data_IF_675819417185
#
_entry.id   IF_675819417185
#
_cell.length_a   1.000
_cell.length_b   1.000
_cell.length_c   1.000
_cell.angle_alpha   90.00
_cell.angle_beta   90.00
_cell.angle_gamma   90.00
#
_symmetry.space_group_name_H-M   'P 1'
#
loop_
_entity.id
_entity.type
_entity.pdbx_description
1 polymer ?
#
# COMPACT_ATOMS: atom_id res chain seq x y z
N UNK A 1 4.68 19.19 23.12
CA UNK A 1 3.93 18.42 23.30
C UNK A 1 2.90 17.25 21.93
N UNK A 2 2.56 18.42 21.08
CA UNK A 2 1.72 18.32 19.91
C UNK A 2 2.61 18.08 18.63
N UNK A 3 3.75 18.35 18.51
CA UNK A 3 4.82 17.78 17.35
C UNK A 3 5.24 16.34 17.37
N UNK A 4 5.55 15.95 18.83
CA UNK A 4 5.15 14.46 19.03
C UNK A 4 4.06 13.58 19.41
N UNK A 5 3.31 13.78 19.55
CA UNK A 5 1.80 13.22 19.54
C UNK A 5 1.59 13.30 18.14
N UNK A 6 2.02 14.03 16.94
CA UNK A 6 1.91 14.29 15.15
C UNK A 6 2.69 12.93 14.62
N UNK A 7 4.06 13.02 15.13
CA UNK A 7 4.88 12.18 15.09
C UNK A 7 4.49 10.25 14.82
N UNK A 8 3.93 10.44 16.18
CA UNK A 8 3.94 9.43 16.71
C UNK A 8 2.45 8.62 16.21
N UNK A 9 1.18 9.19 15.89
CA UNK A 9 0.10 9.18 15.09
C UNK A 9 0.51 8.97 13.72
N UNK A 10 1.30 9.64 12.69
CA UNK A 10 2.07 9.47 11.62
C UNK A 10 2.81 8.02 11.51
N UNK A 11 3.65 7.65 12.98
CA UNK A 11 4.56 6.38 12.49
C UNK A 11 3.57 5.37 12.67
N UNK A 12 2.69 5.32 13.47
CA UNK A 12 1.16 4.26 13.48
C UNK A 12 0.96 4.14 12.85
N UNK A 13 0.01 5.32 11.90
CA UNK A 13 -0.45 5.31 10.61
C UNK A 13 -0.02 4.49 9.43
N UNK A 14 1.30 4.67 9.15
CA UNK A 14 2.80 4.29 8.38
C UNK A 14 2.74 2.73 8.44
N UNK A 15 3.04 2.41 10.10
CA UNK A 15 2.79 0.81 10.27
C UNK A 15 1.76 -0.02 9.91
N UNK A 16 0.61 0.67 10.06
CA UNK A 16 -1.02 -0.36 9.65
C UNK A 16 -0.67 -0.38 7.70
N UNK A 17 -0.58 0.69 7.58
CA UNK A 17 -0.77 0.45 6.04
C UNK A 17 0.76 -0.33 5.67
N UNK A 18 1.81 -0.33 5.82
CA UNK A 18 2.63 -1.44 5.50
C UNK A 18 2.06 -2.74 6.23
N UNK A 19 1.40 -3.08 7.36
CA UNK A 19 0.40 -4.48 7.49
C UNK A 19 -0.54 -4.94 6.57
N UNK A 20 -0.71 -3.80 6.03
CA UNK A 20 -2.14 -3.72 5.06
C UNK A 20 -1.53 -4.55 3.39
N UNK A 21 -0.20 -4.07 3.12
CA UNK A 21 0.64 -4.00 1.94
C UNK A 21 0.55 -5.48 2.03
N UNK A 22 1.18 -6.18 2.84
CA UNK A 22 1.59 -7.45 3.48
C UNK A 22 0.64 -8.49 3.03
N UNK A 23 -0.66 -8.08 3.80
CA UNK A 23 -2.07 -8.99 3.89
C UNK A 23 -2.29 -9.06 2.63
N UNK A 24 -2.36 -8.52 1.76
CA UNK A 24 -3.37 -7.69 0.61
C UNK A 24 -1.70 -8.41 -0.31
N UNK A 25 -0.81 -8.23 -0.20
CA UNK A 25 0.13 -9.47 -1.20
C UNK A 25 -0.20 -10.54 -0.75
N UNK A 26 0.50 -11.12 0.33
CA UNK A 26 0.18 -12.60 0.70
C UNK A 26 -1.18 -13.24 -0.04
N UNK A 27 -2.19 -12.38 0.11
CA UNK A 27 -3.90 -12.79 -0.13
C UNK A 27 -4.22 -12.90 -1.33
N UNK A 28 -2.84 -12.68 -2.38
CA UNK A 28 -2.65 -12.70 -3.86
C UNK A 28 -2.47 -14.34 -4.29
N UNK A 29 -1.79 -14.86 -3.59
CA UNK A 29 -1.48 -16.59 -3.88
C UNK A 29 -2.97 -17.30 -3.82
N UNK A 30 -2.73 -18.19 -5.14
CA UNK A 30 -3.64 -19.12 -5.76
C UNK A 30 -5.04 -19.67 -4.79
N UNK A 31 -4.71 -19.71 -3.27
CA UNK A 31 -5.76 -20.32 -2.44
C UNK A 31 -7.26 -19.19 -2.89
N UNK A 32 -8.30 -20.23 -2.91
CA UNK A 32 -9.25 -19.35 -3.79
C UNK A 32 -10.01 -18.48 -3.50
N UNK A 33 -10.46 -17.99 -4.22
CA UNK A 33 -11.45 -16.49 -4.15
C UNK A 33 -11.67 -15.68 -5.43
N UNK A 34 -12.10 -14.80 -5.67
CA UNK A 34 -11.79 -13.76 -6.90
C UNK A 34 -10.67 -12.81 -6.66
N UNK A 35 -9.26 -13.40 -7.92
CA UNK A 35 -8.47 -12.58 -8.14
C UNK A 35 -8.54 -11.45 -8.23
N UNK A 36 -9.02 -10.65 -9.31
CA UNK A 36 -9.33 -9.88 -9.86
C UNK A 36 -9.89 -8.80 -8.44
N UNK A 37 -10.44 -9.46 -7.36
CA UNK A 37 -11.20 -8.17 -6.38
C UNK A 37 -10.46 -8.07 -5.61
N UNK A 38 -9.29 -9.25 -5.62
CA UNK A 38 -7.46 -9.63 -4.31
C UNK A 38 -6.89 -8.33 -5.20
N UNK A 39 -6.38 -8.71 -6.65
CA UNK A 39 -5.42 -7.58 -6.86
C UNK A 39 -6.00 -5.74 -7.03
N UNK A 40 -7.22 -5.58 -7.02
CA UNK A 40 -7.54 -4.68 -6.43
C UNK A 40 -7.40 -3.75 -5.10
N UNK A 41 -7.74 -4.67 -4.35
CA UNK A 41 -6.99 -4.24 -2.53
C UNK A 41 -6.05 -4.23 -2.50
N UNK A 42 -4.80 -5.29 -3.39
CA UNK A 42 -3.76 -5.00 -3.43
C UNK A 42 -3.40 -4.08 -3.50
N UNK A 43 -3.66 -3.82 -4.99
CA UNK A 43 -3.26 -2.29 -5.60
C UNK A 43 -3.68 -0.41 -4.80
N UNK A 44 -4.96 -0.75 -4.03
CA UNK A 44 -5.75 -0.14 -3.25
C UNK A 44 -4.45 0.39 -1.61
N UNK A 45 -4.02 -0.71 -1.66
CA UNK A 45 -3.17 -1.23 0.00
C UNK A 45 -1.44 -0.33 -0.67
N UNK A 46 -1.05 -0.70 -2.06
CA UNK A 46 0.22 -0.60 -2.15
C UNK A 46 0.27 1.36 -2.47
N UNK A 47 -1.13 1.79 -2.58
CA UNK A 47 -1.08 3.22 -3.17
C UNK A 47 -1.54 4.15 -1.92
N UNK A 48 -1.82 3.65 -0.65
CA UNK A 48 -2.50 4.39 0.23
C UNK A 48 -1.17 4.40 1.36
N UNK A 49 -0.06 3.15 0.97
CA UNK A 49 1.33 3.20 1.55
C UNK A 49 2.35 3.85 1.05
N UNK A 50 2.10 4.16 -0.29
CA UNK A 50 3.31 5.01 -1.20
C UNK A 50 2.82 6.56 -0.63
N UNK A 51 1.39 6.73 -0.82
CA UNK A 51 0.75 7.95 -0.63
C UNK A 51 1.58 8.91 0.89
N UNK A 52 1.24 8.04 2.47
CA UNK A 52 1.66 8.03 3.63
C UNK A 52 3.04 8.33 3.57
N UNK A 53 3.91 6.90 3.31
CA UNK A 53 5.36 7.44 3.45
C UNK A 53 5.57 8.73 2.69
N UNK A 54 5.18 9.16 1.56
CA UNK A 54 5.68 10.71 0.56
C UNK A 54 5.52 11.73 1.82
N UNK A 55 4.33 11.89 2.24
CA UNK A 55 3.34 12.36 3.42
C UNK A 55 5.11 12.53 4.47
N UNK A 56 5.37 11.74 4.99
CA UNK A 56 6.39 11.31 6.02
C UNK A 56 7.96 11.42 5.49
N UNK A 57 7.93 12.27 4.12
CA UNK A 57 9.30 12.35 3.71
C UNK A 57 10.09 11.45 2.74
N UNK A 58 9.46 10.46 2.73
CA UNK A 58 9.92 8.92 1.92
C UNK A 58 9.70 9.17 0.23
N UNK A 59 11.07 9.45 -0.24
CA UNK A 59 9.91 9.67 -1.78
C UNK A 59 10.91 8.18 -2.44
N UNK A 60 11.57 7.58 -2.44
CA UNK A 60 12.47 6.40 -3.02
C UNK A 60 11.29 4.86 -2.53
N UNK A 61 10.95 4.60 -3.44
CA UNK A 61 9.92 3.54 -3.38
C UNK A 61 10.92 2.19 -3.76
N UNK A 62 12.06 2.18 -4.77
CA UNK A 62 12.61 0.88 -5.22
C UNK A 62 12.84 -0.03 -4.01
N UNK A 63 13.45 0.48 -2.76
CA UNK A 63 13.65 -0.50 -1.70
C UNK A 63 12.54 -1.22 -0.82
N UNK A 64 10.99 -0.34 -0.81
CA UNK A 64 10.37 -0.89 -0.28
C UNK A 64 9.46 -1.72 -0.92
N UNK A 65 9.43 -2.06 -2.65
CA UNK A 65 9.13 -2.40 -3.46
C UNK A 65 9.60 -3.61 -3.66
N UNK A 66 10.98 -3.87 -3.65
CA UNK A 66 11.68 -5.33 -3.33
C UNK A 66 11.20 -5.79 -1.92
N UNK A 67 11.43 -4.97 -0.68
CA UNK A 67 11.29 -5.52 0.85
C UNK A 67 10.01 -6.43 1.10
N UNK A 68 8.93 -5.40 0.13
CA UNK A 68 7.55 -5.81 0.48
C UNK A 68 6.85 -7.23 -0.34
N UNK A 69 8.17 -7.37 -1.71
CA UNK A 69 7.96 -8.11 -2.67
C UNK A 69 6.42 -7.56 -3.41
N UNK A 70 6.39 -6.43 -3.69
CA UNK A 70 5.27 -6.11 -4.56
C UNK A 70 5.07 -6.68 -5.75
N UNK A 71 4.14 -7.32 -6.26
CA UNK A 71 4.14 -7.90 -7.56
C UNK A 71 4.08 -6.78 -8.57
N UNK A 72 4.76 -7.33 -10.17
CA UNK A 72 4.43 -6.23 -11.37
C UNK A 72 2.64 -5.79 -11.62
N UNK A 73 2.11 -6.84 -11.54
CA UNK A 73 0.89 -6.46 -11.62
C UNK A 73 0.01 -5.49 -10.86
N UNK A 74 0.65 -5.56 -9.27
CA UNK A 74 0.30 -4.86 -8.40
C UNK A 74 0.15 -3.17 -8.74
N UNK A 75 1.64 -2.76 -9.25
CA UNK A 75 2.04 -1.48 -9.34
C UNK A 75 2.07 -1.27 -10.83
N UNK A 76 1.65 -2.07 -12.01
CA UNK A 76 0.92 -1.70 -12.65
C UNK A 76 -0.59 -0.97 -13.14
N UNK A 77 -1.04 -1.66 -11.79
CA UNK A 77 -2.93 -1.09 -11.70
C UNK A 77 -2.88 0.38 -11.08
N UNK A 78 -1.75 0.54 -10.13
CA UNK A 78 -1.86 1.56 -9.70
C UNK A 78 -2.60 2.90 -9.81
N UNK A 79 -2.50 3.18 -11.16
CA UNK A 79 -3.00 4.32 -11.85
C UNK A 79 -4.69 4.05 -12.10
N UNK A 80 -4.90 2.79 -12.65
CA UNK A 80 -6.40 2.92 -12.15
C UNK A 80 -7.27 2.66 -11.41
N UNK A 81 -6.93 1.94 -10.34
CA UNK A 81 -7.29 1.96 -9.16
C UNK A 81 -7.93 3.15 -8.68
N UNK A 82 -7.10 4.12 -8.97
CA UNK A 82 -7.47 5.89 -8.62
C UNK A 82 -8.73 6.04 -9.27
N UNK A 83 -8.62 5.65 -10.62
CA UNK A 83 -9.84 6.64 -11.47
C UNK A 83 -11.07 5.42 -11.39
N UNK A 84 -11.03 4.30 -10.50
CA UNK A 84 -12.36 3.58 -10.21
C UNK A 84 -13.20 4.28 -9.12
N UNK A 85 -12.39 5.29 -8.54
CA UNK A 85 -13.36 5.84 -6.96
C UNK A 85 -13.55 7.38 -7.32
N UNK A 86 -13.14 7.25 -8.30
CA UNK A 86 -13.91 9.10 -8.58
C UNK A 86 -15.17 8.96 -9.44
N UNK A 87 -15.54 8.14 -9.10
CA UNK A 87 -16.52 8.09 -10.62
C UNK A 87 -18.24 7.37 -9.43
#
# INVERSE_FOLDING_TARGET
MLDHEIMAERASSLGEAERQVIKTIAALAPAAGDRAVRLAEAQKAVWQYFVQRELCGFRRHAEVIRDLNIPPEVLNGLGASHTIRQR
#
